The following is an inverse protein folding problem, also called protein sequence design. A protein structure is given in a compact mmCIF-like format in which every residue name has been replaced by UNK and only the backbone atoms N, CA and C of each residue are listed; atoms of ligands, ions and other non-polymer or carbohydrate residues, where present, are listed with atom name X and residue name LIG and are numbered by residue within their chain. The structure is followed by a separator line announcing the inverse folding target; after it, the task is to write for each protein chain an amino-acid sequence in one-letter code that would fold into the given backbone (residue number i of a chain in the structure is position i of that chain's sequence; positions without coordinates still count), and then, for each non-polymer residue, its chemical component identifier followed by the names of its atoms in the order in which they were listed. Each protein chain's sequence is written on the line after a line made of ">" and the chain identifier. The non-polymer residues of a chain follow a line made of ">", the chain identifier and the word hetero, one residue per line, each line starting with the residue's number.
data_IF_720163684921
#
_entry.id   IF_720163684921
#
_cell.length_a   1.000
_cell.length_b   1.000
_cell.length_c   1.000
_cell.angle_alpha   90.00
_cell.angle_beta   90.00
_cell.angle_gamma   90.00
#
_symmetry.space_group_name_H-M   'P 1'
#
loop_
_entity.id
_entity.type
_entity.pdbx_description
1 polymer ?
#
# COMPACT_ATOMS: atom_id res chain seq x y z
N UNK A 1 -15.51 -5.82 -4.04
CA UNK A 1 -14.61 -6.73 -3.52
C UNK A 1 -14.20 -5.91 -2.25
N UNK A 2 -13.07 -4.80 -2.04
CA UNK A 2 -12.50 -3.86 -1.42
C UNK A 2 -13.57 -3.05 -0.47
N UNK A 3 -14.68 -2.84 -1.03
CA UNK A 3 -15.45 -2.23 -0.35
C UNK A 3 -15.35 -0.51 -0.65
N UNK A 4 -14.90 -0.29 -1.28
CA UNK A 4 -14.76 1.30 -2.00
C UNK A 4 -16.30 1.74 -2.79
N UNK A 5 -17.29 0.71 -3.09
CA UNK A 5 -18.17 0.88 -3.96
C UNK A 5 -19.43 0.00 -3.21
N UNK A 6 -20.49 0.51 -2.47
CA UNK A 6 -21.62 -0.65 -2.03
C UNK A 6 -21.89 -1.87 -3.28
N UNK A 7 -22.46 -2.71 -2.87
CA UNK A 7 -22.84 -3.51 -2.99
C UNK A 7 -23.94 -4.04 -3.37
N UNK A 8 -25.08 -3.88 -4.38
CA UNK A 8 -26.27 -4.04 -4.76
C UNK A 8 -26.78 -5.21 -4.53
N UNK A 9 -26.68 -6.53 -4.19
CA UNK A 9 -27.25 -7.80 -3.88
C UNK A 9 -25.85 -9.06 -3.58
N UNK A 10 -26.45 -10.06 -2.96
CA UNK A 10 -25.31 -11.11 -3.17
C UNK A 10 -24.10 -10.94 -1.79
N UNK A 11 -23.68 -11.64 -1.60
CA UNK A 11 -22.51 -12.04 -0.58
C UNK A 11 -20.65 -11.62 -1.33
N UNK A 12 -20.30 -10.85 -0.65
CA UNK A 12 -18.74 -11.24 -1.05
C UNK A 12 -18.13 -11.99 0.18
N UNK A 13 -17.59 -12.88 0.28
CA UNK A 13 -16.92 -13.82 0.53
C UNK A 13 -15.38 -14.18 0.43
N UNK A 14 -14.75 -13.51 1.63
CA UNK A 14 -13.02 -13.61 1.68
C UNK A 14 -12.12 -14.56 2.63
N UNK A 15 -11.98 -15.25 2.32
CA UNK A 15 -11.92 -16.94 2.91
C UNK A 15 -13.28 -17.00 3.30
N UNK A 16 -13.45 -17.09 5.01
CA UNK A 16 -14.44 -17.87 5.41
C UNK A 16 -15.72 -16.96 5.86
N UNK A 17 -15.07 -15.52 5.56
CA UNK A 17 -15.99 -14.54 6.59
C UNK A 17 -16.95 -13.78 5.07
N UNK A 18 -17.80 -13.45 5.37
CA UNK A 18 -18.89 -12.46 4.54
C UNK A 18 -18.45 -11.07 4.76
N UNK A 19 -18.41 -10.18 3.98
CA UNK A 19 -17.37 -8.94 4.43
C UNK A 19 -18.41 -7.90 3.79
N UNK A 20 -19.85 -7.84 3.29
CA UNK A 20 -20.43 -7.06 2.50
C UNK A 20 -20.43 -5.67 3.43
N UNK A 21 -21.14 -5.92 5.02
CA UNK A 21 -20.97 -4.70 5.85
C UNK A 21 -19.17 -4.06 6.76
N UNK A 22 -18.42 -4.41 6.20
CA UNK A 22 -17.22 -4.34 6.61
C UNK A 22 -16.69 -3.31 5.92
N UNK A 23 -15.86 -2.14 6.66
CA UNK A 23 -15.08 -0.91 6.33
C UNK A 23 -14.53 -1.62 5.33
N UNK A 24 -13.82 -0.97 4.48
CA UNK A 24 -13.00 -1.50 3.78
C UNK A 24 -11.74 -1.44 4.71
N UNK A 25 -11.24 -1.14 5.81
CA UNK A 25 -9.37 -1.38 6.36
C UNK A 25 -10.03 -2.79 7.04
N UNK A 26 -11.25 -3.26 7.56
CA UNK A 26 -11.65 -4.40 8.24
C UNK A 26 -11.36 -5.80 7.42
N UNK A 27 -11.45 -5.81 6.09
CA UNK A 27 -11.30 -6.57 4.92
C UNK A 27 -9.99 -7.40 4.97
N UNK A 28 -9.00 -6.26 5.45
CA UNK A 28 -7.48 -6.96 5.14
C UNK A 28 -7.22 -7.47 4.00
N UNK A 29 -7.30 -6.41 2.85
CA UNK A 29 -6.94 -6.61 1.37
C UNK A 29 -5.91 -5.37 1.46
N UNK A 30 -5.01 -5.22 0.39
CA UNK A 30 -4.49 -4.19 -0.17
C UNK A 30 -4.94 -4.31 -1.50
N UNK A 31 -4.28 -3.00 -2.22
CA UNK A 31 -5.55 -2.68 -3.83
C UNK A 31 -4.35 -1.61 -3.96
N UNK A 32 -4.02 -1.75 -5.46
CA UNK A 32 -3.38 -0.99 -6.50
C UNK A 32 -3.78 -0.64 -7.36
N UNK A 33 -3.99 1.13 -7.67
CA UNK A 33 -5.02 1.47 -8.13
C UNK A 33 -4.02 1.94 -9.72
N UNK A 34 -4.70 1.83 -10.59
CA UNK A 34 -4.56 2.13 -11.92
C UNK A 34 -3.72 3.83 -12.41
N UNK A 35 -3.98 4.53 -11.43
CA UNK A 35 -3.76 6.11 -11.18
C UNK A 35 -2.51 5.84 -10.16
N UNK A 36 -2.02 4.62 -9.69
CA UNK A 36 -0.45 4.90 -8.24
C UNK A 36 -1.38 4.89 -6.92
N UNK A 37 -2.27 5.80 -6.48
CA UNK A 37 -2.88 6.22 -5.77
C UNK A 37 -1.29 6.75 -5.02
N UNK A 38 -0.74 7.32 -5.41
CA UNK A 38 0.68 7.93 -4.33
C UNK A 38 0.49 9.36 -3.38
N UNK A 39 0.72 8.99 -2.39
CA UNK A 39 0.96 10.48 -2.02
C UNK A 39 1.99 11.48 -2.33
N UNK A 40 1.44 12.64 -3.10
CA UNK A 40 2.34 13.07 -3.91
C UNK A 40 3.62 13.85 -2.87
N UNK A 41 3.00 14.48 -1.63
CA UNK A 41 3.79 15.19 -0.78
C UNK A 41 4.71 14.57 0.08
N UNK A 42 4.57 13.19 -0.05
CA UNK A 42 5.47 12.02 0.48
C UNK A 42 6.95 11.67 -0.47
N UNK A 43 7.44 11.18 0.28
CA UNK A 43 9.00 10.45 -0.78
C UNK A 43 8.47 9.10 -0.59
N UNK A 44 9.29 8.42 -1.15
CA UNK A 44 8.90 6.99 -1.35
C UNK A 44 8.94 6.16 -0.31
N UNK A 45 9.98 6.61 -0.09
CA UNK A 45 10.09 5.80 1.96
C UNK A 45 8.60 6.44 2.92
N UNK A 46 8.28 7.39 2.78
CA UNK A 46 7.18 8.01 3.61
C UNK A 46 6.21 6.84 2.52
N UNK A 47 5.97 6.92 1.58
CA UNK A 47 4.86 5.93 0.79
C UNK A 47 4.67 5.04 1.13
N UNK A 48 5.73 4.06 1.16
CA UNK A 48 5.85 2.59 2.05
C UNK A 48 5.91 2.76 3.43
N UNK A 49 6.11 3.81 4.46
CA UNK A 49 5.86 3.38 5.65
C UNK A 49 5.04 3.64 6.16
N UNK A 50 4.23 4.04 5.24
CA UNK A 50 2.80 4.76 5.68
C UNK A 50 1.46 3.85 6.23
N UNK A 51 1.40 2.60 5.48
CA UNK A 51 0.58 1.21 6.25
C UNK A 51 1.11 0.88 7.08
N UNK A 52 2.63 0.88 7.57
CA UNK A 52 3.03 0.32 8.37
C UNK A 52 3.15 1.44 10.10
N UNK A 53 2.87 2.58 9.71
CA UNK A 53 2.79 3.48 10.40
C UNK A 53 1.29 3.71 11.09
N UNK A 54 0.43 3.30 9.82
CA UNK A 54 -1.00 3.16 11.11
C UNK A 54 -1.29 2.10 11.42
N UNK A 55 -0.62 1.19 11.70
CA UNK A 55 -0.27 -0.66 12.20
C UNK A 55 0.22 -0.04 13.73
N UNK A 56 1.17 1.49 13.78
CA UNK A 56 1.84 1.18 15.09
C UNK A 56 2.96 0.72 14.87
N UNK A 57 3.22 0.47 14.23
CA UNK A 57 4.88 -0.56 14.17
C UNK A 57 5.42 0.26 14.82
N UNK A 58 7.02 -0.38 15.91
CA UNK A 58 7.97 0.42 16.00
C UNK A 58 8.99 1.48 14.77
N UNK A 59 9.48 1.88 14.81
CA UNK A 59 9.94 2.76 13.98
C UNK A 59 11.12 2.23 13.42
N UNK A 60 11.90 1.27 13.93
CA UNK A 60 12.90 0.72 13.69
C UNK A 60 13.05 -1.09 12.80
N UNK A 61 11.55 -1.12 13.12
CA UNK A 61 10.84 -2.27 12.15
C UNK A 61 10.32 -1.90 10.94
N UNK A 62 9.80 -0.36 11.36
CA UNK A 62 9.34 -0.07 9.60
C UNK A 62 10.50 0.29 8.97
N UNK A 63 11.38 0.46 9.43
CA UNK A 63 12.93 0.99 8.65
C UNK A 63 13.27 0.18 7.79
N UNK A 64 13.24 -1.06 8.50
CA UNK A 64 14.11 -2.37 7.99
C UNK A 64 12.87 -3.45 6.98
N UNK A 65 11.26 -2.91 7.03
CA UNK A 65 10.67 -3.71 6.45
C UNK A 65 10.58 -2.49 5.06
N UNK A 66 10.25 -1.54 4.74
CA UNK A 66 10.48 -0.76 3.84
C UNK A 66 11.92 -0.71 3.25
N UNK A 67 12.87 -0.94 3.60
CA UNK A 67 14.54 -1.14 3.52
C UNK A 67 14.28 -2.61 2.72
N UNK A 68 13.86 -3.39 3.07
CA UNK A 68 13.49 -4.82 2.33
C UNK A 68 12.96 -4.75 1.13
N UNK A 69 11.82 -4.38 1.46
CA UNK A 69 10.56 -4.03 0.05
C UNK A 69 11.43 -2.92 -0.99
N UNK A 70 12.02 -2.07 -0.79
CA UNK A 70 12.83 -0.98 -1.70
C UNK A 70 13.72 -1.84 -2.22
N UNK A 71 14.30 -3.23 -1.30
CA UNK A 71 15.62 -4.16 -2.04
C UNK A 71 15.02 -4.88 -3.19
N UNK A 72 13.94 -5.29 -2.60
CA UNK A 72 13.16 -6.25 -3.77
C UNK A 72 12.57 -5.92 -5.07
N UNK A 73 12.22 -4.48 -4.60
CA UNK A 73 11.55 -3.78 -6.19
C UNK A 73 12.38 -2.60 -6.74
N UNK A 74 14.18 -2.75 -6.47
CA UNK A 74 15.00 -2.58 -7.18
C UNK A 74 14.90 -0.43 -6.65
N UNK A 75 14.39 -0.29 -5.91
CA UNK A 75 14.17 0.85 -4.97
C UNK A 75 15.03 1.79 -4.54
N UNK A 76 15.49 0.90 -3.60
CA UNK A 76 16.89 1.32 -2.39
C UNK A 76 17.16 3.12 -2.82
N UNK A 77 17.89 3.22 -3.92
CA UNK A 77 18.42 4.67 -4.70
C UNK A 77 17.64 5.79 -4.37
N UNK A 78 15.89 5.31 -4.60
CA UNK A 78 15.10 6.50 -4.64
C UNK A 78 14.31 6.58 -3.69
N UNK A 79 14.22 6.29 -2.47
CA UNK A 79 14.14 6.25 -1.29
C UNK A 79 13.53 7.30 -0.91
N UNK A 80 14.93 8.36 -0.78
CA UNK A 80 14.46 9.95 -0.88
C UNK A 80 13.27 10.95 -1.89
N UNK A 81 13.60 10.21 -2.57
CA UNK A 81 12.68 10.73 -4.36
C UNK A 81 10.76 10.88 -4.06
N UNK A 82 10.45 12.24 -4.62
CA UNK A 82 9.15 12.32 -4.55
C UNK A 82 8.91 11.97 -5.15
N UNK A 83 7.25 11.41 -5.45
CA UNK A 83 6.46 10.60 -7.25
C UNK A 83 6.77 11.39 -8.42
N UNK A 84 6.51 12.90 -7.80
CA UNK A 84 6.82 13.42 -9.46
C UNK A 84 8.36 13.13 -9.99
N UNK A 85 9.16 12.33 -9.22
CA UNK A 85 10.76 12.27 -9.90
C UNK A 85 11.10 11.07 -10.63
N UNK A 86 9.98 10.34 -10.41
CA UNK A 86 9.63 8.83 -10.73
C UNK A 86 9.07 8.86 -11.90
N UNK A 87 9.88 7.70 -13.03
CA UNK A 87 9.47 7.38 -14.20
C UNK A 87 7.91 6.59 -13.76
N UNK A 88 7.31 6.59 -14.88
CA UNK A 88 6.11 5.90 -14.87
C UNK A 88 6.11 4.08 -14.28
N UNK A 89 6.69 3.40 -14.47
CA UNK A 89 7.15 2.48 -13.90
C UNK A 89 7.87 2.14 -12.49
N UNK A 90 8.56 3.19 -12.40
CA UNK A 90 9.18 3.04 -10.82
C UNK A 90 7.73 3.06 -9.74
N UNK A 91 6.72 4.46 -10.10
CA UNK A 91 5.40 4.86 -9.40
C UNK A 91 4.67 3.63 -9.06
N UNK A 92 4.88 2.69 -9.86
CA UNK A 92 3.84 1.23 -10.06
C UNK A 92 4.70 0.39 -8.67
N UNK A 93 6.36 0.51 -8.98
CA UNK A 93 6.67 -0.10 -7.76
C UNK A 93 6.45 0.43 -6.67
N UNK A 94 6.20 1.24 -6.84
CA UNK A 94 6.16 2.24 -5.13
C UNK A 94 4.92 1.22 -4.45
N UNK A 95 4.01 1.62 -5.75
CA UNK A 95 2.79 1.40 -5.67
C UNK A 95 2.19 0.02 -4.87
N UNK A 96 3.10 -1.08 -5.61
CA UNK A 96 3.01 -2.70 -5.29
C UNK A 96 3.62 -2.79 -4.30
N UNK A 97 5.03 -2.02 -3.79
CA UNK A 97 5.63 -1.88 -2.53
C UNK A 97 4.84 -1.83 -1.64
N UNK A 98 3.91 -0.42 -1.77
CA UNK A 98 2.56 -0.69 -0.50
C UNK A 98 1.94 -1.50 -0.03
N UNK A 99 1.54 -2.42 -0.50
CA UNK A 99 0.60 -3.80 -0.91
C UNK A 99 1.04 -4.38 -0.42
N UNK A 100 2.92 -4.60 -0.15
CA UNK A 100 3.73 -5.84 -0.24
C UNK A 100 4.06 -5.66 1.50
N UNK A 101 4.28 -4.32 1.96
CA UNK A 101 4.98 -3.83 3.18
C UNK A 101 3.21 -4.05 3.98
N UNK A 102 3.41 -4.92 5.06
CA UNK A 102 2.23 -5.08 5.79
C UNK A 102 2.71 -5.59 7.33
#
# INVERSE_FOLDING_TARGET
>A
VAGLISVTSGDIVIGDRVVNDLDPKDRDIAMVFQNYALYPQKSVYMNLAFPLQMRKLPKDEIDRKVREAARVLDMTQLLERKPRELSGGQQQRVALGRALVR
#
